data_IF_977679934834
#
_entry.id   IF_977679934834
#
_cell.length_a   1.000
_cell.length_b   1.000
_cell.length_c   1.000
_cell.angle_alpha   90.00
_cell.angle_beta   90.00
_cell.angle_gamma   90.00
#
_symmetry.space_group_name_H-M   'P 1'
#
loop_
_entity.id
_entity.type
_entity.pdbx_description
1 polymer ?
#
# COMPACT_ATOMS: atom_id res chain seq x y z
N UNK A 1 19.81 -13.17 -1.93
CA UNK A 1 18.40 -13.92 -2.04
C UNK A 1 17.45 -12.12 -2.07
N UNK A 2 16.07 -12.52 -2.48
CA UNK A 2 15.26 -11.23 -2.33
C UNK A 2 14.15 -11.72 -1.36
N UNK A 3 13.66 -10.69 -0.64
CA UNK A 3 13.35 -11.42 0.30
C UNK A 3 12.00 -9.83 0.35
N UNK A 4 10.54 -10.54 0.44
CA UNK A 4 9.54 -9.54 0.78
C UNK A 4 8.76 -9.33 1.82
N UNK A 5 9.36 -8.33 2.56
CA UNK A 5 8.60 -8.22 3.91
C UNK A 5 6.77 -7.80 4.44
N UNK A 6 6.04 -8.59 3.65
CA UNK A 6 5.25 -7.78 3.83
C UNK A 6 4.03 -9.27 3.56
N UNK A 7 2.96 -9.04 4.47
CA UNK A 7 1.81 -9.79 3.99
C UNK A 7 0.50 -9.64 2.80
N UNK A 8 0.73 -8.99 2.00
CA UNK A 8 0.23 -8.38 1.01
C UNK A 8 0.09 -9.46 -0.12
N UNK A 9 -0.96 -10.15 -0.30
CA UNK A 9 -0.86 -11.28 -1.73
C UNK A 9 -0.77 -10.08 -2.72
N UNK A 10 -1.33 -9.12 -2.55
CA UNK A 10 -0.93 -8.34 -4.03
C UNK A 10 0.48 -7.86 -4.22
N UNK A 11 0.92 -7.36 -3.18
CA UNK A 11 2.25 -7.11 -3.62
C UNK A 11 3.04 -8.49 -4.16
N UNK A 12 2.85 -9.63 -3.20
CA UNK A 12 4.01 -10.64 -3.58
C UNK A 12 3.44 -11.20 -5.10
N UNK A 13 1.94 -10.99 -5.71
CA UNK A 13 1.24 -11.52 -7.00
C UNK A 13 2.28 -10.35 -8.18
N UNK A 14 2.31 -9.08 -7.81
CA UNK A 14 3.14 -8.23 -8.86
C UNK A 14 4.61 -8.97 -8.45
N UNK A 15 5.55 -8.94 -7.64
CA UNK A 15 6.58 -9.47 -8.02
C UNK A 15 6.35 -10.55 -8.73
N UNK A 16 5.93 -11.44 -8.54
CA UNK A 16 5.82 -12.83 -9.68
C UNK A 16 5.41 -12.77 -11.04
N UNK A 17 4.47 -11.58 -11.11
CA UNK A 17 4.24 -11.62 -12.80
C UNK A 17 5.00 -10.81 -13.67
N UNK A 18 6.36 -10.01 -12.80
CA UNK A 18 7.36 -9.54 -13.31
C UNK A 18 8.55 -10.35 -13.36
N UNK A 19 8.58 -11.91 -13.22
CA UNK A 19 9.70 -12.93 -12.95
C UNK A 19 10.80 -13.02 -11.84
N UNK A 20 10.39 -12.00 -10.61
CA UNK A 20 11.50 -11.84 -9.98
C UNK A 20 11.03 -13.40 -8.77
N UNK A 21 12.23 -13.99 -8.48
CA UNK A 21 12.44 -14.86 -7.27
C UNK A 21 12.65 -13.95 -6.06
N UNK A 22 11.62 -14.48 -5.15
CA UNK A 22 11.90 -13.79 -4.04
C UNK A 22 10.66 -15.33 -2.74
N UNK A 23 11.56 -14.82 -1.87
CA UNK A 23 10.63 -15.41 -0.13
C UNK A 23 9.71 -14.36 0.36
N UNK A 24 8.54 -14.27 0.71
CA UNK A 24 7.94 -14.19 2.07
C UNK A 24 8.21 -13.96 3.04
N UNK A 25 8.25 -13.11 3.18
CA UNK A 25 8.61 -13.01 5.11
C UNK A 25 7.46 -11.46 6.06
N UNK A 26 6.74 -11.92 5.92
CA UNK A 26 5.74 -10.17 6.72
C UNK A 26 6.60 -10.14 8.31
N UNK A 27 6.63 -8.57 7.89
CA UNK A 27 6.80 -7.90 9.44
C UNK A 27 6.04 -8.35 10.33
N UNK A 28 6.63 -8.33 11.58
CA UNK A 28 5.77 -8.38 13.08
C UNK A 28 5.71 -6.89 13.90
N UNK A 29 6.12 -6.06 13.21
CA UNK A 29 6.25 -4.25 13.74
C UNK A 29 4.73 -4.06 14.81
N UNK A 30 4.83 -3.12 15.10
CA UNK A 30 3.83 -2.47 15.94
C UNK A 30 3.74 -1.07 15.37
N UNK A 31 2.47 -0.86 14.19
CA UNK A 31 2.44 0.25 13.71
C UNK A 31 1.85 1.30 14.75
N UNK A 32 1.49 0.94 15.81
CA UNK A 32 0.47 1.75 16.53
C UNK A 32 2.06 2.54 17.66
N UNK A 33 3.14 1.88 17.60
CA UNK A 33 3.96 2.69 17.97
C UNK A 33 4.41 4.20 17.25
N UNK A 34 4.46 4.00 16.28
CA UNK A 34 4.99 5.20 15.35
C UNK A 34 4.46 6.84 15.30
N UNK A 35 5.12 7.56 15.91
CA UNK A 35 5.01 9.24 15.85
C UNK A 35 3.65 9.43 15.23
N UNK A 36 2.29 9.87 15.61
CA UNK A 36 1.35 10.17 15.03
C UNK A 36 1.46 11.37 14.17
N UNK A 37 2.30 12.30 14.58
CA UNK A 37 2.68 13.79 14.29
C UNK A 37 3.33 13.52 12.96
N UNK A 38 3.85 12.71 12.37
CA UNK A 38 4.47 12.55 10.79
C UNK A 38 3.38 12.62 9.81
N UNK A 39 3.94 13.51 8.67
CA UNK A 39 3.26 13.69 7.38
C UNK A 39 2.54 12.57 6.68
N UNK A 40 1.36 12.77 6.35
CA UNK A 40 1.06 11.16 5.96
C UNK A 40 2.43 10.14 5.01
N UNK A 41 3.14 11.32 4.34
CA UNK A 41 4.27 10.50 3.07
C UNK A 41 5.63 10.15 4.04
N UNK A 42 6.06 10.86 5.36
CA UNK A 42 6.64 10.44 6.36
C UNK A 42 6.36 8.98 6.59
N UNK A 43 4.91 9.42 7.33
CA UNK A 43 4.84 7.71 8.01
C UNK A 43 4.99 6.72 6.63
N UNK A 44 4.61 7.16 5.85
CA UNK A 44 4.55 5.44 5.14
C UNK A 44 6.22 5.47 4.61
N UNK A 45 6.64 6.29 4.59
CA UNK A 45 8.29 6.12 4.56
C UNK A 45 8.64 5.28 5.18
N UNK A 46 8.76 5.40 6.70
CA UNK A 46 8.89 5.54 8.05
C UNK A 46 8.39 3.67 8.43
N UNK A 47 7.19 3.31 8.21
CA UNK A 47 6.64 2.08 7.84
C UNK A 47 6.78 0.94 7.03
N UNK A 48 7.28 1.55 5.79
CA UNK A 48 7.92 0.59 4.84
C UNK A 48 9.48 0.54 5.10
N UNK A 49 10.32 1.24 5.49
CA UNK A 49 11.57 1.15 6.35
C UNK A 49 11.43 0.73 7.59
N UNK A 50 10.52 0.37 8.25
CA UNK A 50 10.41 -0.50 9.57
C UNK A 50 10.07 -1.89 9.50
N UNK A 51 9.85 -2.17 8.14
CA UNK A 51 9.08 -3.33 7.84
C UNK A 51 9.82 -3.99 7.64
N UNK A 52 11.15 -3.49 6.51
CA UNK A 52 12.12 -3.99 5.72
C UNK A 52 13.33 -4.41 6.94
N UNK A 53 13.39 -3.35 7.78
CA UNK A 53 14.87 -2.95 9.07
C UNK A 53 14.53 -4.42 9.75
N UNK A 54 12.69 -5.20 10.05
CA UNK A 54 12.39 -5.72 10.93
C UNK A 54 13.10 -7.66 11.09
N UNK A 55 12.35 -7.62 9.06
CA UNK A 55 12.91 -8.79 8.63
C UNK A 55 14.31 -8.93 8.49
N UNK A 56 15.01 -7.90 8.21
CA UNK A 56 16.26 -7.39 7.56
C UNK A 56 17.68 -7.82 8.66
N UNK A 57 17.15 -8.23 10.12
CA UNK A 57 17.64 -8.19 11.26
C UNK A 57 18.46 -9.96 11.03
N UNK A 58 17.77 -10.50 10.20
CA UNK A 58 18.00 -12.22 10.38
C UNK A 58 18.30 -12.40 8.60
N UNK A 59 18.58 -11.14 7.73
CA UNK A 59 19.15 -11.52 6.55
C UNK A 59 20.19 -10.76 6.02
N UNK A 60 20.59 -10.88 6.82
CA UNK A 60 21.83 -9.18 6.51
C UNK A 60 22.88 -9.08 5.05
N UNK A 61 22.60 -10.37 4.83
CA UNK A 61 23.24 -10.70 3.49
C UNK A 61 22.49 -10.46 1.80
N UNK A 62 21.16 -10.53 2.72
CA UNK A 62 19.69 -10.09 1.43
C UNK A 62 19.04 -9.35 1.21
N UNK A 63 18.62 -8.53 0.10
CA UNK A 63 17.79 -7.73 0.08
C UNK A 63 16.46 -7.79 0.27
N UNK A 64 15.65 -7.03 1.39
CA UNK A 64 14.58 -7.04 1.77
C UNK A 64 13.94 -5.25 1.15
N UNK A 65 12.87 -5.64 0.54
CA UNK A 65 11.40 -5.11 0.72
C UNK A 65 10.53 -5.04 1.03
N UNK A 66 10.34 -4.10 2.06
CA UNK A 66 9.35 -2.99 2.89
C UNK A 66 8.40 -2.52 1.92
N UNK A 67 7.43 -2.15 2.39
CA UNK A 67 6.53 -1.42 1.61
C UNK A 67 4.79 -0.81 2.48
N UNK A 68 5.07 0.00 2.41
CA UNK A 68 3.16 0.56 2.90
C UNK A 68 2.58 1.61 1.84
N UNK A 69 1.10 1.33 1.99
CA UNK A 69 0.44 1.97 1.42
C UNK A 69 -0.46 2.84 2.13
N UNK A 70 -0.73 4.34 1.85
CA UNK A 70 -2.03 5.21 2.63
C UNK A 70 -3.11 5.88 1.57
N UNK A 71 -3.99 5.88 2.00
CA UNK A 71 -5.14 6.61 1.41
C UNK A 71 -4.63 7.56 2.35
N UNK A 72 -4.91 9.12 0.90
CA UNK A 72 -4.96 10.31 2.64
C UNK A 72 -6.25 10.79 1.05
N UNK A 73 -7.27 11.70 1.67
CA UNK A 73 -8.40 12.41 1.44
C UNK A 73 -8.09 13.98 2.22
N UNK A 74 -8.19 14.84 2.41
CA UNK A 74 -8.07 16.21 2.50
C UNK A 74 -7.19 16.23 3.74
N UNK A 75 -6.12 15.86 3.54
CA UNK A 75 -4.99 15.71 4.57
C UNK A 75 -5.40 14.48 5.74
N UNK A 76 -6.08 14.18 5.39
CA UNK A 76 -6.80 12.87 6.62
C UNK A 76 -6.11 11.51 5.93
N UNK A 77 -5.29 10.43 6.90
CA UNK A 77 -4.94 9.25 6.50
C UNK A 77 -6.03 8.60 6.72
N UNK A 78 -6.74 7.59 5.91
CA UNK A 78 -7.75 6.26 5.46
C UNK A 78 -7.09 4.99 5.75
N UNK A 79 -6.92 4.96 6.56
CA UNK A 79 -6.67 3.36 7.14
C UNK A 79 -7.51 2.07 7.22
N UNK A 80 -7.29 0.68 7.24
CA UNK A 80 -7.87 -0.51 7.01
C UNK A 80 -9.11 0.15 7.78
N UNK A 81 -10.57 -0.21 7.46
CA UNK A 81 -11.96 0.18 8.47
C UNK A 81 -11.94 -1.04 9.34
N UNK A 82 -12.40 -0.37 10.56
CA UNK A 82 -12.63 -1.41 11.52
C UNK A 82 -13.65 -2.55 11.72
N UNK A 83 -14.31 -1.66 10.81
CA UNK A 83 -15.63 -2.62 10.68
C UNK A 83 -16.83 -2.20 9.19
N UNK A 84 -18.21 -2.87 9.25
CA UNK A 84 -18.91 -2.40 7.79
C UNK A 84 -19.14 -0.94 7.63
N UNK A 85 -18.79 -0.59 9.17
CA UNK A 85 -19.92 0.62 9.41
C UNK A 85 -18.80 1.64 9.30
N UNK A 86 -17.48 1.49 9.33
CA UNK A 86 -16.23 2.01 9.38
C UNK A 86 -15.72 2.23 7.91
N UNK A 87 -16.05 0.94 7.43
CA UNK A 87 -15.97 1.04 5.71
C UNK A 87 -16.99 1.85 4.93
N UNK A 88 -18.28 1.62 5.14
CA UNK A 88 -19.23 2.61 4.68
C UNK A 88 -18.85 3.78 5.20
N UNK A 89 -18.28 4.66 6.25
CA UNK A 89 -17.97 6.22 6.34
C UNK A 89 -16.92 6.50 5.05
N UNK A 90 -16.30 5.63 5.01
CA UNK A 90 -14.92 6.04 4.34
C UNK A 90 -15.11 5.69 2.84
N UNK A 91 -15.72 5.00 2.30
CA UNK A 91 -16.67 4.94 0.94
C UNK A 91 -17.40 6.27 0.88
N UNK A 92 -18.21 6.28 1.51
CA UNK A 92 -19.21 7.52 1.46
C UNK A 92 -18.54 8.94 1.17
N UNK A 93 -17.18 8.87 2.04
CA UNK A 93 -16.44 10.02 2.24
C UNK A 93 -15.48 9.96 0.70
N UNK A 94 -15.38 9.29 0.56
CA UNK A 94 -14.50 9.39 -1.10
C UNK A 94 -15.83 9.27 -2.23
N UNK A 95 -16.79 9.33 -2.36
CA UNK A 95 -17.74 9.14 -3.64
C UNK A 95 -17.71 10.53 -3.80
N UNK A 96 -17.82 10.78 -5.05
CA UNK A 96 -17.78 11.63 -6.11
C UNK A 96 -16.63 12.80 -5.40
N UNK A 97 -15.42 12.29 -4.89
CA UNK A 97 -14.47 13.24 -4.60
C UNK A 97 -12.78 12.42 -5.29
N UNK A 98 -11.97 13.14 -5.29
CA UNK A 98 -10.61 12.65 -5.39
C UNK A 98 -9.82 12.40 -4.00
N UNK A 99 -9.16 11.75 -4.21
CA UNK A 99 -8.01 11.30 -3.08
C UNK A 99 -6.49 10.95 -3.50
N UNK A 100 -5.63 10.44 -2.78
CA UNK A 100 -4.10 10.78 -3.12
C UNK A 100 -3.42 9.23 -2.44
N UNK A 101 -3.45 7.94 -3.32
CA UNK A 101 -2.53 7.22 -2.74
C UNK A 101 -1.42 6.96 -2.94
N UNK A 102 -0.58 6.71 -2.13
CA UNK A 102 0.82 7.05 -1.86
C UNK A 102 1.45 5.72 -1.16
N UNK A 103 2.51 5.27 -1.91
CA UNK A 103 3.24 3.44 -1.68
C UNK A 103 4.64 3.99 -1.40
N UNK A 104 5.40 3.67 -0.38
CA UNK A 104 6.32 3.84 0.06
C UNK A 104 7.18 2.76 -0.11
N UNK A 105 8.15 2.41 -0.53
CA UNK A 105 9.45 1.47 -0.43
C UNK A 105 10.22 1.68 0.37
N UNK A 106 10.97 0.50 1.17
CA UNK A 106 12.31 0.65 1.72
C UNK A 106 12.81 -0.56 1.29
N UNK A 107 14.22 -0.82 0.78
CA UNK A 107 15.39 -1.81 0.38
C UNK A 107 16.04 -1.53 1.20
N UNK A 108 16.57 -2.64 2.14
CA UNK A 108 17.48 -2.82 3.18
C UNK A 108 18.70 -4.22 2.70
N UNK A 109 19.87 -4.20 2.59
CA UNK A 109 20.57 -5.41 2.50
C UNK A 109 21.67 -4.58 3.36
N UNK A 110 22.07 -5.06 4.60
CA UNK A 110 23.00 -4.72 6.13
C UNK A 110 22.75 -3.69 6.38
N UNK A 111 23.82 -3.01 6.02
CA UNK A 111 23.67 -1.17 6.65
C UNK A 111 23.23 -0.06 5.39
N UNK A 112 23.06 -1.00 3.96
CA UNK A 112 22.06 0.25 3.17
C UNK A 112 20.87 0.03 3.04
N UNK A 113 20.78 1.24 3.27
CA UNK A 113 19.10 1.75 3.15
C UNK A 113 18.73 2.92 2.00
N UNK A 114 17.61 1.95 1.37
CA UNK A 114 17.43 2.96 0.04
C UNK A 114 15.89 3.37 0.48
N UNK A 115 15.46 4.35 -0.18
CA UNK A 115 13.62 4.88 0.43
C UNK A 115 13.07 5.53 -0.83
N UNK A 116 12.13 5.35 -1.17
CA UNK A 116 11.70 5.75 -2.01
C UNK A 116 9.63 5.83 -1.98
N UNK A 117 8.78 7.04 -2.87
CA UNK A 117 7.46 7.29 -2.05
C UNK A 117 7.10 7.53 -3.79
N UNK A 118 6.22 6.87 -4.03
CA UNK A 118 5.24 7.28 -5.50
C UNK A 118 4.42 7.20 -5.15
N UNK A 119 3.09 8.52 -6.05
CA UNK A 119 2.37 8.78 -5.60
C UNK A 119 1.21 8.24 -6.87
N UNK A 120 -0.33 8.39 -6.94
CA UNK A 120 -1.19 8.49 -7.91
C UNK A 120 -2.93 9.17 -7.27
N UNK A 121 -3.34 9.80 -7.78
CA UNK A 121 -4.58 10.21 -8.06
C UNK A 121 -5.63 9.61 -8.17
N UNK A 122 -6.88 9.16 -7.14
CA UNK A 122 -7.78 8.28 -7.60
C UNK A 122 -9.02 9.58 -7.84
N UNK A 123 -10.38 9.32 -8.81
CA UNK A 123 -11.03 9.93 -8.81
C UNK A 123 -12.30 8.95 -8.46
N UNK A 124 -13.34 8.95 -7.62
CA UNK A 124 -14.32 7.78 -7.75
C UNK A 124 -15.57 8.31 -7.98
N UNK A 125 -16.83 7.92 -8.52
CA UNK A 125 -17.33 7.99 -9.20
C UNK A 125 -18.74 8.47 -8.19
N UNK A 126 -19.58 9.61 -8.10
CA UNK A 126 -20.89 9.29 -7.61
C UNK A 126 -20.95 7.58 -6.65
N UNK A 127 -21.06 7.47 -5.38
CA UNK A 127 -21.61 6.20 -5.03
C UNK A 127 -22.71 6.22 -4.45
N UNK A 128 -23.81 5.54 -4.76
CA UNK A 128 -24.79 5.20 -4.00
C UNK A 128 -25.11 4.46 -2.74
N UNK A 129 -25.63 4.60 -1.94
CA UNK A 129 -25.82 3.81 -0.82
C UNK A 129 -25.74 2.39 -0.79
N UNK A 130 -26.82 1.73 -1.70
CA UNK A 130 -26.88 0.58 -2.21
C UNK A 130 -25.91 0.28 -2.44
N UNK A 131 -24.98 0.94 -3.45
CA UNK A 131 -23.39 0.16 -4.22
C UNK A 131 -22.51 0.46 -3.34
N UNK A 132 -22.60 0.85 -1.95
CA UNK A 132 -21.46 0.79 -1.26
C UNK A 132 -21.59 -0.08 -0.17
N UNK A 133 -23.03 -0.48 0.14
CA UNK A 133 -23.49 -1.55 0.89
C UNK A 133 -23.36 -2.78 0.41
N UNK A 134 -23.35 -2.97 -1.14
CA UNK A 134 -23.12 -4.23 -1.69
C UNK A 134 -21.75 -4.73 -2.40
N UNK A 135 -20.88 -3.31 -2.06
CA UNK A 135 -19.50 -3.57 -2.61
C UNK A 135 -18.99 -4.24 -0.62
N UNK A 136 -19.08 -3.46 0.18
CA UNK A 136 -18.98 -4.31 1.39
C UNK A 136 -19.56 -5.54 1.68
N UNK A 137 -20.53 -6.24 1.63
CA UNK A 137 -20.76 -7.23 1.32
C UNK A 137 -19.66 -8.36 0.88
N UNK A 138 -19.20 -7.91 -0.07
CA UNK A 138 -18.17 -9.08 -0.64
C UNK A 138 -17.04 -9.33 0.00
N UNK A 139 -16.85 -8.97 1.31
CA UNK A 139 -15.61 -8.66 2.30
C UNK A 139 -14.44 -7.94 1.83
N UNK A 140 -13.97 -7.47 0.70
CA UNK A 140 -13.45 -7.05 -0.42
C UNK A 140 -12.62 -5.71 0.34
N UNK A 141 -13.93 -4.77 0.56
CA UNK A 141 -13.20 -3.44 1.78
C UNK A 141 -12.41 -3.97 2.79
N UNK A 142 -12.35 -4.75 3.67
CA UNK A 142 -12.12 -5.33 4.79
C UNK A 142 -10.56 -5.34 5.15
N UNK A 143 -9.50 -5.49 3.84
CA UNK A 143 -8.54 -5.79 4.48
C UNK A 143 -7.28 -4.23 3.33
N UNK A 144 -8.34 -2.85 2.91
CA UNK A 144 -8.01 -2.18 2.45
C UNK A 144 -7.70 -0.92 3.02
N UNK A 145 -6.87 0.24 3.08
CA UNK A 145 -6.85 1.34 3.04
C UNK A 145 -7.86 2.12 2.72
N UNK A 146 -8.76 2.84 2.94
CA UNK A 146 -9.47 3.77 2.23
C UNK A 146 -10.81 2.55 1.54
N UNK A 147 -10.75 1.52 2.29
CA UNK A 147 -12.17 0.93 2.17
C UNK A 147 -12.23 0.07 0.94
N UNK A 148 -11.02 0.18 -0.41
CA UNK A 148 -11.26 -0.07 -1.68
C UNK A 148 -9.79 -1.07 -2.28
N UNK A 149 -10.04 -1.67 -3.09
CA UNK A 149 -9.06 -2.15 -4.49
C UNK A 149 -9.48 -1.45 -5.38
N UNK A 150 -8.85 -1.26 -6.20
CA UNK A 150 -8.48 -1.11 -7.41
C UNK A 150 -8.95 -1.96 -8.33
N UNK A 151 -8.29 -3.29 -8.00
CA UNK A 151 -8.34 -4.80 -8.70
C UNK A 151 -9.85 -5.14 -8.43
N UNK A 152 -10.56 -6.25 -9.01
CA UNK A 152 -11.58 -6.48 -8.51
C UNK A 152 -12.75 -5.58 -8.31
N UNK A 153 -13.87 -5.70 -7.65
CA UNK A 153 -15.15 -5.02 -7.69
C UNK A 153 -15.05 -3.67 -7.79
N UNK A 154 -13.33 -3.31 -6.48
CA UNK A 154 -13.52 -1.91 -6.23
C UNK A 154 -13.24 -1.19 -7.59
N UNK A 155 -12.49 -1.92 -8.13
CA UNK A 155 -12.44 -1.12 -9.68
C UNK A 155 -13.51 -0.54 -10.42
N UNK A 156 -15.06 -0.72 -10.14
CA UNK A 156 -15.97 -0.32 -10.36
C UNK A 156 -16.54 0.76 -10.01
N UNK A 157 -15.83 1.14 -8.74
CA UNK A 157 -15.85 2.37 -8.15
C UNK A 157 -15.50 3.59 -8.46
N UNK A 158 -14.50 3.09 -9.09
CA UNK A 158 -13.08 4.30 -9.43
C UNK A 158 -13.88 4.73 -11.01
N UNK A 159 -14.05 6.07 -11.13
CA UNK A 159 -14.13 6.98 -12.53
C UNK A 159 -12.49 6.91 -13.18
N UNK A 160 -11.75 7.73 -12.35
CA UNK A 160 -10.80 7.55 -13.52
C UNK A 160 -9.48 7.81 -12.44
N UNK A 161 -8.18 7.81 -12.97
CA UNK A 161 -6.84 7.72 -12.12
C UNK A 161 -5.94 8.73 -12.99
N UNK A 162 -4.77 9.10 -12.19
CA UNK A 162 -3.31 9.78 -12.85
C UNK A 162 -2.52 8.86 -11.82
N UNK A 163 -1.13 8.86 -12.58
CA UNK A 163 0.13 8.10 -11.66
C UNK A 163 -0.04 6.65 -12.16
N UNK A 164 0.60 5.87 -11.49
CA UNK A 164 0.92 4.86 -11.65
C UNK A 164 0.10 3.57 -10.96
N UNK A 165 -0.86 2.82 -11.60
CA UNK A 165 -1.29 2.03 -11.38
C UNK A 165 -0.74 0.89 -10.17
N UNK A 166 0.39 0.49 -10.51
CA UNK A 166 0.89 -0.43 -9.67
C UNK A 166 0.97 0.08 -8.15
N UNK A 167 1.74 1.65 -8.16
CA UNK A 167 1.04 2.65 -6.91
C UNK A 167 -0.25 2.37 -6.21
N UNK A 168 -0.90 2.60 -6.66
CA UNK A 168 -2.81 2.05 -6.15
C UNK A 168 -2.65 0.51 -6.00
N UNK A 169 -1.88 -0.32 -6.37
CA UNK A 169 -2.33 -1.50 -6.07
C UNK A 169 -1.60 -1.82 -4.90
N UNK A 170 -0.30 -1.02 -4.83
CA UNK A 170 0.70 -1.60 -3.36
C UNK A 170 1.58 -1.31 -3.62
N UNK A 171 2.52 -1.81 -4.81
CA UNK A 171 3.55 -1.53 -5.15
C UNK A 171 4.37 -1.19 -6.37
N UNK A 172 5.15 0.05 -6.15
CA UNK A 172 5.61 0.99 -7.75
C UNK A 172 6.41 0.18 -8.59
N UNK A 173 6.59 -0.65 -9.62
CA UNK A 173 6.79 -1.84 -9.87
C UNK A 173 8.28 -1.01 -11.20
N UNK A 174 8.31 -0.05 -11.53
CA UNK A 174 8.61 0.80 -12.48
C UNK A 174 10.46 0.78 -11.57
N UNK A 175 9.61 1.65 -10.48
CA UNK A 175 10.92 2.43 -9.62
C UNK A 175 10.97 1.62 -8.80
N UNK A 176 10.77 0.45 -8.20
CA UNK A 176 11.54 -1.00 -7.74
C UNK A 176 12.34 -1.38 -8.66
N UNK A 177 12.05 -1.76 -9.76
CA UNK A 177 12.53 -2.37 -10.80
C UNK A 177 14.30 -1.09 -11.04
N UNK A 178 14.26 -0.03 -10.88
CA UNK A 178 15.28 1.16 -11.01
C UNK A 178 16.04 0.90 -9.70
N UNK A 179 15.27 1.38 -8.49
CA UNK A 179 15.78 1.08 -7.41
C UNK A 179 17.03 -0.24 -6.88
N UNK A 180 16.04 -1.41 -7.80
CA UNK A 180 17.43 -2.64 -7.47
C UNK A 180 18.17 -2.81 -8.80
N UNK A 181 18.05 -2.08 -9.42
CA UNK A 181 19.58 -2.23 -10.16
C UNK A 181 20.83 -1.63 -9.63
N UNK A 182 20.51 -0.74 -8.68
CA UNK A 182 21.31 0.04 -7.76
C UNK A 182 21.76 -0.77 -6.60
N UNK A 183 21.16 -1.59 -6.28
CA UNK A 183 20.98 -2.39 -4.88
C UNK A 183 21.59 -3.94 -5.28
N UNK A 184 21.74 -4.28 -6.02
CA UNK A 184 22.36 -5.18 -6.49
C UNK A 184 23.99 -5.49 -6.65
#
# INVERSE_FOLDING_TARGET
MLILASSSPRRAKLLSDIGLEFIVEPSHINEEEIDSKLKPTELAIELAKLKALHVAKNHPDDIVIGADTIVVHEETILGKPKDEEDAYRMLKRLSADRHIVYTAVALVKGTKIHTFISEAEVSMKPLSDLEIQNYIKTGEPMDKAGAYGIQGDGGNLVDHYKGDFFTIVGLPLKDLMDALKDFR
#
